data_IF_971352102983
#
_entry.id   IF_971352102983
#
_cell.length_a   1.000
_cell.length_b   1.000
_cell.length_c   1.000
_cell.angle_alpha   90.00
_cell.angle_beta   90.00
_cell.angle_gamma   90.00
#
_symmetry.space_group_name_H-M   'P 1'
#
loop_
_entity.id
_entity.type
_entity.pdbx_description
1 polymer ?
#
# COMPACT_ATOMS: atom_id res chain seq x y z
N UNK A 1 4.77 -9.84 -10.77
CA UNK A 1 4.02 -9.31 -9.02
C UNK A 1 4.97 -9.63 -8.07
N UNK A 2 5.52 -8.33 -7.68
CA UNK A 2 6.92 -7.88 -6.51
C UNK A 2 6.64 -8.49 -5.53
N UNK A 3 7.81 -9.93 -5.32
CA UNK A 3 8.14 -10.94 -4.23
C UNK A 3 8.24 -10.35 -2.81
N UNK A 4 8.45 -9.44 -2.57
CA UNK A 4 8.47 -9.36 -1.43
C UNK A 4 7.10 -8.95 -0.66
N UNK A 5 6.00 -7.82 -1.69
CA UNK A 5 4.86 -7.57 -1.54
C UNK A 5 4.16 -9.07 -1.57
N UNK A 6 3.97 -9.70 -2.50
CA UNK A 6 3.45 -10.84 -2.45
C UNK A 6 3.62 -11.82 -0.84
N UNK A 7 4.86 -11.58 -0.60
CA UNK A 7 5.88 -12.53 0.93
C UNK A 7 5.20 -11.79 2.12
N UNK A 8 4.68 -10.47 2.07
CA UNK A 8 4.16 -9.39 2.93
C UNK A 8 2.54 -10.07 3.02
N UNK A 9 1.88 -9.79 2.15
CA UNK A 9 0.49 -10.20 2.18
C UNK A 9 0.68 -11.64 2.51
N UNK A 10 1.30 -12.61 2.15
CA UNK A 10 1.06 -14.32 2.54
C UNK A 10 1.07 -14.20 3.70
N UNK A 11 2.55 -13.56 4.72
CA UNK A 11 2.89 -14.23 6.17
C UNK A 11 1.49 -13.19 7.08
N UNK A 12 0.85 -12.43 6.50
CA UNK A 12 -0.26 -11.77 7.80
C UNK A 12 -1.09 -11.99 7.07
N UNK A 13 -1.63 -13.03 6.19
CA UNK A 13 -2.80 -13.72 5.87
C UNK A 13 -2.61 -15.09 7.06
N UNK A 14 -1.21 -15.53 7.23
CA UNK A 14 -1.21 -16.95 8.24
C UNK A 14 -1.29 -16.59 9.85
N UNK A 15 -1.24 -14.79 9.86
CA UNK A 15 -0.87 -14.55 11.84
C UNK A 15 -2.40 -14.36 12.28
N UNK A 16 -3.15 -13.98 11.03
CA UNK A 16 -4.71 -13.79 11.13
C UNK A 16 -5.55 -14.75 10.55
N UNK A 17 -6.16 -15.66 11.09
CA UNK A 17 -7.22 -16.38 10.23
C UNK A 17 -8.80 -15.62 10.25
N UNK A 18 -8.37 -14.65 9.16
CA UNK A 18 -9.20 -13.35 9.26
C UNK A 18 -10.24 -14.18 7.69
N UNK A 19 -11.24 -15.04 7.41
CA UNK A 19 -11.21 -14.82 5.85
C UNK A 19 -12.22 -14.02 5.10
N UNK A 20 -12.36 -12.89 5.88
CA UNK A 20 -12.93 -11.41 5.11
C UNK A 20 -11.99 -10.26 4.78
N UNK A 21 -10.90 -10.24 5.75
CA UNK A 21 -9.92 -8.89 5.35
C UNK A 21 -8.45 -9.54 5.51
N UNK A 22 -7.50 -8.81 4.64
CA UNK A 22 -6.45 -9.30 4.27
C UNK A 22 -5.52 -8.01 5.00
N UNK A 23 -5.98 -6.95 5.73
CA UNK A 23 -5.61 -6.60 6.87
C UNK A 23 -6.06 -6.07 7.94
N UNK A 24 -5.93 -6.06 9.47
CA UNK A 24 -6.70 -6.55 10.67
C UNK A 24 -5.55 -5.60 11.61
N UNK A 25 -6.23 -5.43 12.50
CA UNK A 25 -5.25 -4.76 13.28
C UNK A 25 -4.83 -5.70 13.85
N UNK A 26 -3.32 -4.96 15.51
CA UNK A 26 -3.04 -6.24 16.00
C UNK A 26 -3.77 -6.70 17.00
N UNK A 27 -5.29 -6.68 17.42
CA UNK A 27 -6.07 -7.45 17.83
C UNK A 27 -6.74 -8.25 17.04
N UNK A 28 -6.64 -8.46 15.99
CA UNK A 28 -6.91 -9.37 14.90
C UNK A 28 -8.22 -9.15 13.92
N UNK A 29 -9.08 -7.79 14.65
CA UNK A 29 -10.00 -7.22 14.18
C UNK A 29 -10.32 -6.37 12.81
N UNK A 30 -11.33 -6.29 12.46
CA UNK A 30 -10.90 -5.01 11.04
C UNK A 30 -10.66 -3.38 11.60
N UNK A 31 -9.77 -3.24 10.72
CA UNK A 31 -8.84 -1.84 11.10
C UNK A 31 -9.96 -0.80 11.05
N UNK A 32 -10.21 -0.45 12.59
CA UNK A 32 -11.30 0.68 12.85
C UNK A 32 -10.33 2.23 12.40
N UNK A 33 -9.13 2.37 12.14
CA UNK A 33 -8.24 3.93 11.98
C UNK A 33 -8.75 4.15 10.27
N UNK A 34 -8.76 4.75 10.15
CA UNK A 34 -8.73 5.31 8.46
C UNK A 34 -6.93 5.35 8.00
N UNK A 35 -6.63 4.89 7.01
CA UNK A 35 -5.07 4.55 6.85
C UNK A 35 -4.42 5.56 6.80
N UNK A 36 -5.02 6.99 6.25
CA UNK A 36 -4.47 8.22 6.67
C UNK A 36 -3.99 8.33 7.81
N UNK A 37 -4.51 8.68 8.96
CA UNK A 37 -4.11 8.34 10.32
C UNK A 37 -2.90 7.51 10.91
N UNK A 38 -2.93 6.30 10.50
CA UNK A 38 -2.03 5.45 10.08
C UNK A 38 -0.36 5.87 9.48
N UNK A 39 -0.98 6.63 8.44
CA UNK A 39 -0.12 7.17 7.13
C UNK A 39 0.45 8.36 7.72
N UNK A 40 -0.12 9.13 8.50
CA UNK A 40 0.39 10.25 9.49
C UNK A 40 1.16 10.25 10.52
N UNK A 41 0.38 9.36 11.47
CA UNK A 41 1.36 9.03 12.30
C UNK A 41 3.19 8.62 11.93
N UNK A 42 2.84 7.74 11.15
CA UNK A 42 4.01 7.18 10.27
C UNK A 42 5.06 8.12 9.73
N UNK A 43 4.20 9.41 8.83
CA UNK A 43 5.55 10.22 8.05
C UNK A 43 5.79 11.00 9.56
N UNK A 44 5.19 11.12 10.47
CA UNK A 44 5.45 12.43 11.47
C UNK A 44 7.11 11.61 12.34
N UNK A 45 6.74 10.34 12.81
CA UNK A 45 7.79 9.46 13.29
C UNK A 45 9.01 9.14 12.06
N UNK A 46 8.70 9.49 10.97
CA UNK A 46 9.85 9.70 9.76
C UNK A 46 10.49 10.91 9.65
N UNK A 47 9.88 11.84 10.13
CA UNK A 47 10.03 13.36 9.43
C UNK A 47 9.99 13.81 8.43
N UNK A 48 9.19 12.91 7.73
CA UNK A 48 8.75 13.36 6.33
C UNK A 48 7.47 14.06 6.24
N UNK A 49 6.84 14.92 5.39
CA UNK A 49 6.11 16.32 5.38
C UNK A 49 5.71 16.24 4.37
N UNK A 50 4.32 16.32 4.08
CA UNK A 50 3.32 16.41 3.12
C UNK A 50 3.22 15.66 2.17
N UNK A 51 3.05 14.09 2.88
CA UNK A 51 3.08 12.99 1.86
C UNK A 51 1.73 12.50 2.02
N UNK A 52 0.99 11.85 0.89
CA UNK A 52 -0.66 11.68 1.09
C UNK A 52 -0.31 9.80 0.48
N UNK A 53 -1.62 9.08 0.80
CA UNK A 53 -1.65 8.10 -0.17
C UNK A 53 -1.92 8.60 -1.72
N UNK A 54 -2.25 9.45 -1.95
CA UNK A 54 -1.97 9.73 -3.32
C UNK A 54 -0.87 10.19 -4.09
N UNK A 55 -0.08 10.80 -3.06
CA UNK A 55 0.98 11.24 -3.16
C UNK A 55 2.03 9.78 -3.67
N UNK A 56 1.70 8.98 -2.51
CA UNK A 56 2.57 7.45 -2.68
C UNK A 56 2.74 6.51 -4.13
N UNK A 57 0.95 6.81 -4.42
CA UNK A 57 0.59 6.11 -5.81
C UNK A 57 0.96 7.09 -6.86
N UNK A 58 1.52 8.65 -7.15
CA UNK A 58 1.97 9.21 -7.98
C UNK A 58 3.75 8.49 -8.40
N UNK A 59 4.44 8.77 -6.79
CA UNK A 59 5.15 8.16 -6.70
C UNK A 59 5.96 6.80 -7.31
N UNK A 60 4.70 5.64 -7.22
CA UNK A 60 5.11 4.19 -7.71
C UNK A 60 4.45 4.40 -9.65
N UNK A 61 4.20 5.49 -9.82
CA UNK A 61 4.25 5.28 -11.65
C UNK A 61 4.74 6.41 -11.98
N UNK A 62 5.37 7.28 -11.30
CA UNK A 62 6.95 7.97 -11.39
C UNK A 62 7.99 7.07 -11.72
N UNK A 63 8.07 6.09 -10.97
CA UNK A 63 9.17 4.90 -11.05
C UNK A 63 8.85 4.27 -11.52
N UNK A 64 7.54 3.67 -12.40
CA UNK A 64 7.28 2.78 -13.44
C UNK A 64 7.47 3.31 -14.60
N UNK A 65 7.17 4.46 -14.91
CA UNK A 65 7.82 5.37 -16.20
C UNK A 65 9.07 5.86 -16.21
N UNK A 66 10.10 6.22 -15.16
CA UNK A 66 11.34 6.35 -15.53
C UNK A 66 11.93 4.95 -15.49
N UNK A 67 11.54 3.46 -15.02
CA UNK A 67 12.06 2.28 -15.58
C UNK A 67 11.68 2.05 -17.39
N UNK A 68 10.81 2.27 -17.83
CA UNK A 68 10.59 2.66 -19.32
C UNK A 68 9.31 1.63 -19.74
N UNK A 69 8.31 1.72 -18.67
CA UNK A 69 7.30 0.80 -18.76
C UNK A 69 6.33 1.20 -19.41
N UNK A 70 5.84 1.06 -20.55
CA UNK A 70 4.96 1.45 -20.70
C UNK A 70 3.39 1.93 -20.22
N UNK A 71 3.09 2.97 -20.94
CA UNK A 71 1.92 3.85 -20.29
C UNK A 71 0.75 2.95 -20.20
N UNK A 72 0.49 1.94 -21.24
CA UNK A 72 -0.99 1.62 -21.12
C UNK A 72 -0.92 0.32 -20.19
N UNK A 73 0.11 -0.09 -19.85
CA UNK A 73 0.66 -1.42 -18.81
C UNK A 73 0.53 -0.23 -17.38
N UNK A 74 0.91 0.92 -17.38
CA UNK A 74 0.84 1.58 -15.64
C UNK A 74 -0.24 1.75 -15.50
N UNK A 75 -1.22 2.33 -16.62
CA UNK A 75 -2.61 2.64 -16.35
C UNK A 75 -3.36 1.46 -16.09
N UNK A 76 -3.11 0.33 -16.91
CA UNK A 76 -3.96 -0.81 -16.26
C UNK A 76 -3.90 -1.33 -14.74
N UNK A 77 -2.11 -1.08 -14.12
CA UNK A 77 -2.14 -1.34 -12.51
C UNK A 77 -2.35 -0.26 -12.12
N UNK A 78 -2.60 0.98 -12.48
CA UNK A 78 -3.37 2.20 -11.61
C UNK A 78 -4.73 1.70 -11.22
N UNK A 79 -5.61 0.66 -12.48
CA UNK A 79 -6.99 1.04 -11.90
C UNK A 79 -7.73 1.94 -13.02
N UNK A 80 -7.13 2.83 -13.33
CA UNK A 80 -7.89 3.57 -14.19
C UNK A 80 -8.86 2.91 -15.64
N UNK A 81 -10.06 2.74 -15.38
CA UNK A 81 -10.92 2.77 -16.45
C UNK A 81 -11.13 3.71 -17.11
#
# INVERSE_FOLDING_TARGET
MNKRVTEIVRNRRKIYESERCVFVSEAGTQIQYTIRKILVALLNKLGIKRATIHSIRHTFVSILVMAGVDLPTVQKLMGHS
#
